data_IF_385169764216
#
_entry.id   IF_385169764216
#
_cell.length_a   1.000
_cell.length_b   1.000
_cell.length_c   1.000
_cell.angle_alpha   90.00
_cell.angle_beta   90.00
_cell.angle_gamma   90.00
#
_symmetry.space_group_name_H-M   'P 1'
#
loop_
_entity.id
_entity.type
_entity.pdbx_description
1 polymer ?
#
# COMPACT_ATOMS: atom_id res chain seq x y z
N UNK A 1 -2.96 -20.51 -11.88
CA UNK A 1 -2.09 -20.96 -12.22
C UNK A 1 -0.92 -19.86 -12.57
N UNK A 2 -1.23 -19.21 -13.03
CA UNK A 2 -0.06 -17.94 -14.25
C UNK A 2 0.03 -17.29 -12.93
N UNK A 3 -1.03 -17.17 -12.37
CA UNK A 3 -0.95 -15.59 -11.44
C UNK A 3 0.01 -16.72 -10.33
N UNK A 4 -0.22 -17.52 -9.97
CA UNK A 4 1.47 -18.55 -8.92
C UNK A 4 2.40 -17.99 -9.50
N UNK A 5 2.88 -18.10 -10.13
CA UNK A 5 3.98 -18.15 -10.95
C UNK A 5 4.25 -16.51 -10.95
N UNK A 6 3.59 -15.60 -11.37
CA UNK A 6 3.80 -14.30 -11.46
C UNK A 6 4.62 -13.41 -9.71
N UNK A 7 3.39 -14.09 -8.75
CA UNK A 7 3.67 -14.31 -7.55
C UNK A 7 5.16 -14.40 -7.02
N UNK A 8 5.18 -15.97 -7.39
CA UNK A 8 6.40 -16.37 -7.11
C UNK A 8 7.53 -15.63 -7.70
N UNK A 9 7.81 -14.57 -9.26
CA UNK A 9 8.43 -14.04 -9.69
C UNK A 9 8.86 -12.72 -8.90
N UNK A 10 7.75 -12.30 -8.49
CA UNK A 10 7.73 -10.46 -7.91
C UNK A 10 7.51 -10.55 -6.77
N UNK A 11 7.44 -11.55 -6.51
CA UNK A 11 7.20 -11.46 -4.67
C UNK A 11 6.06 -10.56 -3.88
N UNK A 12 5.84 -10.47 -2.57
CA UNK A 12 4.85 -9.87 -2.22
C UNK A 12 5.00 -8.64 -1.20
N UNK A 13 4.37 -7.90 -0.99
CA UNK A 13 4.03 -6.51 -0.06
C UNK A 13 2.94 -6.60 0.56
N UNK A 14 3.23 -6.56 2.09
CA UNK A 14 2.27 -6.20 2.90
C UNK A 14 2.11 -4.47 3.24
N UNK A 15 1.22 -3.90 3.04
CA UNK A 15 1.06 -2.59 3.42
C UNK A 15 -0.32 -2.14 4.56
N UNK A 16 0.56 -1.74 5.67
CA UNK A 16 -0.52 -1.44 6.77
C UNK A 16 -0.57 -0.01 6.58
N UNK A 17 -1.89 0.21 6.81
CA UNK A 17 -2.19 1.79 6.98
C UNK A 17 -3.25 2.22 8.02
N UNK A 18 -2.31 2.53 8.49
CA UNK A 18 -3.29 3.15 10.75
C UNK A 18 -3.79 3.95 10.15
N UNK A 19 -5.05 4.11 10.62
CA UNK A 19 -6.40 4.88 9.96
C UNK A 19 -7.17 5.21 11.36
N UNK A 20 -6.64 7.07 11.62
CA UNK A 20 -7.55 7.72 12.63
C UNK A 20 -8.83 7.98 12.30
N UNK A 21 -10.14 7.32 12.68
CA UNK A 21 -11.16 7.29 12.43
C UNK A 21 -11.95 8.94 13.06
N UNK A 22 -11.40 8.98 14.56
CA UNK A 22 -11.56 10.14 14.75
C UNK A 22 -10.74 11.58 14.29
N UNK A 23 -9.96 11.34 13.68
CA UNK A 23 -8.84 12.98 12.80
C UNK A 23 -9.01 12.70 11.47
N UNK A 24 -10.00 11.62 11.10
CA UNK A 24 -9.91 11.13 9.61
C UNK A 24 -8.87 11.59 8.84
N UNK A 25 -7.43 10.80 9.75
CA UNK A 25 -6.83 10.79 8.39
C UNK A 25 -5.73 9.36 8.76
N UNK A 26 -5.13 8.80 7.27
CA UNK A 26 -3.94 7.82 7.93
C UNK A 26 -2.72 8.32 8.82
N UNK A 27 -2.27 7.72 10.00
CA UNK A 27 -1.60 8.38 10.89
C UNK A 27 -0.13 7.40 10.37
N UNK A 28 -0.22 6.18 9.96
CA UNK A 28 1.17 5.79 10.04
C UNK A 28 0.76 4.40 8.40
N UNK A 29 1.81 4.65 7.68
CA UNK A 29 1.94 3.27 6.83
C UNK A 29 3.19 2.28 7.34
N UNK A 30 3.04 0.69 7.48
CA UNK A 30 4.20 0.67 7.39
C UNK A 30 4.23 -0.39 6.04
N UNK A 31 5.09 -1.29 5.79
CA UNK A 31 5.41 -1.86 4.70
C UNK A 31 6.32 -2.97 5.29
N UNK A 32 6.05 -4.29 4.53
CA UNK A 32 6.91 -5.28 4.52
C UNK A 32 6.74 -6.63 3.12
N UNK A 33 7.63 -6.82 2.96
CA UNK A 33 8.11 -7.65 2.13
C UNK A 33 8.87 -8.98 1.91
N UNK A 34 8.38 -9.76 1.06
CA UNK A 34 8.76 -11.38 0.57
C UNK A 34 9.21 -11.09 -0.75
N UNK A 35 10.49 -11.81 -1.15
CA UNK A 35 10.68 -12.66 -2.15
C UNK A 35 10.54 -11.21 -3.71
N UNK A 36 10.37 -10.18 -2.82
CA UNK A 36 10.76 -9.02 -3.34
C UNK A 36 12.38 -8.61 -4.12
N UNK A 37 12.51 -8.10 -5.30
CA UNK A 37 13.89 -7.85 -6.11
C UNK A 37 14.59 -6.66 -5.00
N UNK A 38 14.06 -5.98 -4.02
CA UNK A 38 13.95 -4.48 -3.96
C UNK A 38 14.54 -4.25 -2.39
N UNK A 39 15.02 -3.23 -1.72
CA UNK A 39 15.14 -3.32 -0.59
C UNK A 39 13.33 -2.37 0.28
N UNK A 40 13.00 -2.88 1.43
CA UNK A 40 11.85 -1.87 1.87
C UNK A 40 12.57 -1.26 2.75
N UNK A 41 13.37 -0.74 2.76
CA UNK A 41 14.19 0.26 3.88
C UNK A 41 13.44 1.83 4.16
N UNK A 42 13.94 2.62 4.87
CA UNK A 42 13.30 3.92 5.74
C UNK A 42 12.90 4.36 4.16
N UNK A 43 13.74 4.93 3.27
CA UNK A 43 13.39 5.73 2.22
C UNK A 43 12.48 5.19 1.40
N UNK A 44 12.12 3.89 1.24
CA UNK A 44 11.55 3.34 0.64
C UNK A 44 9.69 3.35 1.35
N UNK A 45 9.99 3.37 2.63
CA UNK A 45 8.73 3.69 3.42
C UNK A 45 8.25 5.12 3.40
N UNK A 46 9.37 5.68 3.39
CA UNK A 46 8.67 7.46 3.20
C UNK A 46 8.11 7.72 1.38
N UNK A 47 8.83 7.29 1.06
CA UNK A 47 8.15 7.66 -0.81
C UNK A 47 7.62 7.38 -0.78
N UNK A 48 6.83 5.70 -0.28
CA UNK A 48 5.67 5.26 -0.69
C UNK A 48 4.51 5.49 0.02
N UNK A 49 4.57 5.95 1.25
CA UNK A 49 3.70 6.25 2.37
C UNK A 49 3.57 8.18 1.95
N UNK A 50 4.03 8.89 1.05
CA UNK A 50 4.19 10.08 0.99
C UNK A 50 3.34 9.52 -0.81
N UNK A 51 3.44 8.75 -1.77
CA UNK A 51 2.89 8.44 -2.74
C UNK A 51 1.36 7.94 -2.41
N UNK A 52 1.20 7.41 -1.48
CA UNK A 52 -0.37 6.72 -1.34
C UNK A 52 -0.83 8.01 -0.02
N UNK A 53 -0.67 8.62 0.59
CA UNK A 53 -1.06 9.77 1.33
C UNK A 53 -1.57 10.84 0.12
N UNK A 54 -0.73 11.17 -0.79
CA UNK A 54 -1.08 11.86 -1.50
C UNK A 54 -2.53 11.53 -2.59
N UNK A 55 -2.39 10.62 -2.94
CA UNK A 55 -3.69 9.74 -3.78
C UNK A 55 -4.78 9.79 -2.87
N UNK A 56 -4.70 9.14 -1.74
CA UNK A 56 -6.05 9.46 -0.60
C UNK A 56 -6.34 10.61 -0.40
N UNK A 57 -5.80 11.62 -0.10
CA UNK A 57 -5.92 13.24 -0.16
C UNK A 57 -7.49 13.55 -1.39
N UNK A 58 -6.28 13.25 -2.58
CA UNK A 58 -7.11 13.49 -3.49
C UNK A 58 -8.45 13.15 -3.91
N UNK A 59 -8.27 11.68 -3.45
CA UNK A 59 -9.17 10.82 -3.66
C UNK A 59 -10.98 11.16 -2.61
N UNK A 60 -10.53 12.22 -1.93
CA UNK A 60 -11.26 12.29 -0.89
C UNK A 60 -12.59 11.23 0.02
N UNK A 61 -11.35 10.35 0.53
CA UNK A 61 -12.14 8.86 1.07
C UNK A 61 -12.65 9.21 2.05
N UNK A 62 -13.46 8.70 3.03
CA UNK A 62 -14.42 8.70 3.89
C UNK A 62 -13.42 7.86 5.03
N UNK A 63 -13.21 8.40 5.78
CA UNK A 63 -12.56 8.01 7.18
C UNK A 63 -13.27 7.22 8.14
N UNK A 64 -14.60 5.86 7.72
CA UNK A 64 -15.36 5.43 8.01
C UNK A 64 -15.16 3.68 8.22
N UNK A 65 -15.85 2.98 9.05
CA UNK A 65 -15.27 1.94 9.32
C UNK A 65 -16.27 1.05 7.67
N UNK A 66 -16.95 1.48 7.17
CA UNK A 66 -17.38 1.30 5.80
C UNK A 66 -16.78 1.61 4.22
N UNK A 67 -15.81 2.71 4.96
CA UNK A 67 -15.14 3.15 3.63
C UNK A 67 -13.96 2.50 4.14
N UNK A 68 -13.30 1.62 4.80
CA UNK A 68 -12.35 0.64 4.52
C UNK A 68 -11.72 0.17 3.51
N UNK A 69 -12.71 -0.24 2.71
CA UNK A 69 -12.31 -0.91 1.43
C UNK A 69 -12.21 -0.49 0.06
N UNK A 70 -12.60 0.99 0.53
CA UNK A 70 -12.43 1.87 -0.63
C UNK A 70 -10.70 2.28 -0.64
N UNK A 71 -10.44 2.53 0.52
CA UNK A 71 -9.02 3.13 1.07
C UNK A 71 -8.04 1.72 1.21
N UNK A 72 -8.13 0.83 1.19
CA UNK A 72 -7.99 -0.10 1.18
C UNK A 72 -7.50 -0.51 -0.82
N UNK A 73 -8.05 -0.28 -1.88
CA UNK A 73 -8.09 -0.24 -2.56
C UNK A 73 -7.28 0.84 -3.34
N UNK A 74 -7.16 2.08 -2.42
CA UNK A 74 -6.55 2.76 -3.09
C UNK A 74 -4.75 2.78 -2.72
N UNK A 75 -4.42 2.23 -1.55
CA UNK A 75 -3.60 2.13 -0.90
C UNK A 75 -2.76 0.93 -2.06
N UNK A 76 -3.44 -0.43 -2.61
CA UNK A 76 -3.08 -1.04 -3.30
C UNK A 76 -2.72 -0.51 -4.34
N UNK A 77 -3.38 -0.08 -4.95
CA UNK A 77 -3.27 1.01 -6.80
C UNK A 77 -2.37 1.71 -6.18
N UNK A 78 -2.25 2.79 -5.42
CA UNK A 78 -0.98 3.46 -5.39
C UNK A 78 0.52 2.81 -5.37
N UNK A 79 0.19 1.86 -4.18
CA UNK A 79 1.41 1.38 -4.32
C UNK A 79 2.09 0.11 -5.36
N UNK A 80 1.26 -0.67 -5.98
CA UNK A 80 1.43 -1.06 -7.28
C UNK A 80 2.74 -0.02 -8.24
N UNK A 81 1.37 1.37 -8.50
CA UNK A 81 1.84 2.49 -9.35
C UNK A 81 3.41 2.91 -8.83
N UNK A 82 3.46 2.51 -7.25
CA UNK A 82 4.75 3.47 -7.01
C UNK A 82 6.00 1.79 -7.50
N UNK A 83 5.27 1.35 -7.01
CA UNK A 83 6.75 0.15 -6.89
C UNK A 83 7.22 -0.27 -8.67
N UNK A 84 6.09 -0.04 -10.06
CA UNK A 84 6.37 -0.48 -11.22
C UNK A 84 6.68 0.57 -11.66
N UNK A 85 6.78 2.11 -11.34
CA UNK A 85 7.87 3.25 -11.57
C UNK A 85 9.05 3.11 -11.06
N UNK A 86 9.06 2.96 -9.67
CA UNK A 86 10.73 2.73 -9.16
C UNK A 86 11.12 1.81 -10.01
N UNK A 87 10.93 0.45 -9.57
CA UNK A 87 11.51 -1.07 -10.25
C UNK A 87 11.13 -2.02 -11.10
N UNK A 88 9.82 -1.74 -11.70
CA UNK A 88 9.23 -2.23 -12.96
C UNK A 88 9.13 -3.52 -12.63
N UNK A 89 8.35 -3.86 -11.27
CA UNK A 89 8.11 -5.41 -11.37
C UNK A 89 6.70 -5.15 -10.45
N UNK A 90 5.69 -6.55 -10.37
CA UNK A 90 5.04 -6.01 -9.94
C UNK A 90 4.19 -7.09 -8.59
N UNK A 91 4.84 -7.04 -7.71
CA UNK A 91 4.50 -7.98 -6.62
C UNK A 91 3.14 -8.37 -6.29
N UNK A 92 2.96 -9.17 -5.22
CA UNK A 92 1.39 -9.08 -5.07
C UNK A 92 1.41 -7.90 -3.98
N UNK A 93 0.35 -7.32 -3.98
CA UNK A 93 0.12 -6.17 -2.49
C UNK A 93 -0.94 -6.60 -1.70
N UNK A 94 -0.76 -6.77 -0.54
CA UNK A 94 -1.86 -7.13 0.49
C UNK A 94 -1.92 -5.64 1.01
N UNK A 95 -3.04 -5.15 0.89
CA UNK A 95 -3.48 -4.00 1.90
C UNK A 95 -4.17 -4.34 3.00
N UNK A 96 -3.89 -3.67 3.99
CA UNK A 96 -4.51 -4.06 5.42
C UNK A 96 -4.94 -2.46 6.01
N UNK A 97 -6.06 -2.46 5.99
CA UNK A 97 -6.40 -1.02 6.59
C UNK A 97 -6.55 -1.29 8.50
N UNK A 98 -5.81 -0.55 9.20
CA UNK A 98 -6.39 -0.95 10.47
C UNK A 98 -7.02 0.53 11.07
N UNK A 99 -7.86 0.43 11.94
CA UNK A 99 -8.80 1.67 12.56
C UNK A 99 -8.16 1.89 14.28
N UNK A 100 -7.94 2.97 14.02
CA UNK A 100 -7.85 3.28 15.61
C UNK A 100 -8.35 4.42 16.07
#
# INVERSE_FOLDING_TARGET
>A
MRDRQKLANDGMVTAVAIVSLKHKKIEAIEFSGRGVSFAIDDQFSEDASAAIMKTIEKGKFTFTSSGSDAIRKAVRDSLSNFIWSRTRTRPMIIPVVMEV
#
